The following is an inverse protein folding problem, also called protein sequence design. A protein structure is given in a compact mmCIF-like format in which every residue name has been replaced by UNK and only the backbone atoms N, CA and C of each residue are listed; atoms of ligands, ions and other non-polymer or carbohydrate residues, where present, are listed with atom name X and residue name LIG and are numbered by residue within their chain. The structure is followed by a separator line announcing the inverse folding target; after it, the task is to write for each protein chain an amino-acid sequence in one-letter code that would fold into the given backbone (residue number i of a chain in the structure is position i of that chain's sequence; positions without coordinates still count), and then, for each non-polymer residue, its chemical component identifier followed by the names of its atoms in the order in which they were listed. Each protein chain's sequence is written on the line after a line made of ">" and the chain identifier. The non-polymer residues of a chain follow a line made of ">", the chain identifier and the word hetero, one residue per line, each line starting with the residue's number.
data_IF_116037230265
#
_entry.id   IF_116037230265
#
_cell.length_a   1.000
_cell.length_b   1.000
_cell.length_c   1.000
_cell.angle_alpha   90.00
_cell.angle_beta   90.00
_cell.angle_gamma   90.00
#
_symmetry.space_group_name_H-M   'P 1'
#
loop_
_entity.id
_entity.type
_entity.pdbx_description
1 polymer ?
#
# COMPACT_ATOMS: atom_id res chain seq x y z
N UNK A 1 -4.46 5.57 -27.65
CA UNK A 1 -5.67 4.87 -26.56
C UNK A 1 -6.48 4.06 -27.29
N UNK A 2 -6.75 2.78 -26.64
CA UNK A 2 -8.13 2.23 -27.02
C UNK A 2 -8.98 2.94 -26.23
N UNK A 3 -10.17 2.96 -27.34
CA UNK A 3 -11.89 3.37 -26.70
C UNK A 3 -11.74 2.38 -25.35
N UNK A 4 -12.42 3.53 -24.26
CA UNK A 4 -13.36 2.18 -23.12
C UNK A 4 -13.79 0.86 -23.12
N UNK A 5 -14.53 1.00 -24.56
CA UNK A 5 -14.90 -0.04 -24.96
C UNK A 5 -13.69 -1.14 -25.65
N UNK A 6 -13.17 -0.76 -25.92
CA UNK A 6 -12.18 -1.90 -26.41
C UNK A 6 -11.11 -2.63 -25.09
N UNK A 7 -10.85 -1.57 -24.58
CA UNK A 7 -10.17 -1.83 -22.86
C UNK A 7 -11.01 -2.62 -22.15
N UNK A 8 -12.07 -2.45 -21.95
CA UNK A 8 -13.32 -3.07 -20.82
C UNK A 8 -14.12 -4.80 -21.40
N UNK A 9 -13.69 -4.78 -22.99
CA UNK A 9 -13.60 -5.85 -23.90
C UNK A 9 -12.56 -6.76 -23.28
N UNK A 10 -11.36 -5.89 -23.65
CA UNK A 10 -9.93 -6.86 -23.15
C UNK A 10 -10.01 -7.24 -21.80
N UNK A 11 -10.36 -6.45 -20.81
CA UNK A 11 -10.38 -6.83 -19.42
C UNK A 11 -11.32 -7.53 -18.91
N UNK A 12 -12.62 -7.62 -19.22
CA UNK A 12 -13.46 -8.71 -19.14
C UNK A 12 -13.80 -10.01 -19.97
N UNK A 13 -12.29 -10.25 -20.74
CA UNK A 13 -12.27 -11.36 -22.15
C UNK A 13 -13.21 -11.61 -22.55
N UNK A 14 -14.69 -10.83 -23.13
CA UNK A 14 -15.76 -11.17 -23.81
C UNK A 14 -16.38 -9.99 -23.99
N UNK A 15 -16.95 -9.91 -24.71
CA UNK A 15 -18.10 -8.66 -25.19
C UNK A 15 -18.73 -8.40 -24.26
N UNK A 16 -19.02 -6.91 -23.80
CA UNK A 16 -20.16 -6.28 -22.48
C UNK A 16 -21.27 -6.94 -23.32
N UNK A 17 -22.19 -7.36 -22.28
CA UNK A 17 -23.86 -7.93 -22.53
C UNK A 17 -24.39 -7.04 -22.15
N UNK A 18 -24.21 -5.99 -21.36
CA UNK A 18 -25.26 -4.77 -21.14
C UNK A 18 -24.71 -3.40 -21.14
N UNK A 19 -25.24 -2.16 -21.13
CA UNK A 19 -25.04 -0.58 -21.18
C UNK A 19 -24.26 -0.81 -19.89
N UNK A 20 -23.12 -0.11 -19.50
CA UNK A 20 -22.06 0.63 -18.85
C UNK A 20 -21.47 1.89 -19.03
N UNK A 21 -21.18 2.01 -17.39
CA UNK A 21 -20.14 3.47 -17.07
C UNK A 21 -19.08 3.28 -16.89
N UNK A 22 -18.00 3.27 -16.98
CA UNK A 22 -16.43 3.57 -16.38
C UNK A 22 -16.81 4.13 -15.29
N UNK A 23 -17.13 4.07 -13.92
CA UNK A 23 -17.31 5.15 -12.95
C UNK A 23 -16.05 5.10 -11.90
N UNK A 24 -14.83 4.20 -11.61
CA UNK A 24 -13.62 4.49 -11.49
C UNK A 24 -12.54 4.15 -12.15
N UNK A 25 -11.49 4.70 -12.27
CA UNK A 25 -10.40 4.71 -12.99
C UNK A 25 -8.58 4.69 -12.41
N UNK A 26 -7.80 3.73 -12.06
CA UNK A 26 -6.52 4.03 -11.65
C UNK A 26 -5.98 5.18 -11.80
N UNK A 27 -4.64 5.33 -11.54
CA UNK A 27 -3.73 6.94 -11.72
C UNK A 27 -3.61 6.94 -13.77
N UNK A 28 -2.87 5.24 -14.33
CA UNK A 28 -3.04 5.52 -15.38
C UNK A 28 -4.01 5.51 -16.37
N UNK A 29 -5.46 6.20 -15.36
CA UNK A 29 -6.69 6.16 -16.21
C UNK A 29 -7.35 4.99 -16.69
N UNK A 30 -6.78 3.49 -16.27
CA UNK A 30 -6.87 2.06 -16.44
C UNK A 30 -8.51 2.13 -16.00
N UNK A 31 -9.76 1.27 -16.76
CA UNK A 31 -10.65 1.35 -16.21
C UNK A 31 -11.32 0.01 -14.55
N UNK A 32 -11.30 0.39 -13.96
CA UNK A 32 -11.43 -0.21 -12.56
C UNK A 32 -12.63 -0.68 -12.32
N UNK A 33 -13.46 0.07 -12.04
CA UNK A 33 -15.30 -0.47 -11.61
C UNK A 33 -15.93 -0.08 -12.98
N UNK A 34 -16.72 -0.66 -13.55
CA UNK A 34 -18.16 -0.64 -14.39
C UNK A 34 -19.50 -0.50 -13.56
N UNK A 35 -20.25 0.73 -13.95
CA UNK A 35 -21.32 0.90 -12.87
C UNK A 35 -22.43 0.34 -14.27
N UNK A 36 -22.82 -0.94 -14.02
CA UNK A 36 -23.92 -1.58 -15.37
C UNK A 36 -25.41 -0.96 -14.62
N UNK A 37 -26.06 -0.74 -16.03
CA UNK A 37 -27.30 -1.30 -16.10
C UNK A 37 -28.26 -2.31 -15.44
N UNK A 38 -28.92 -2.40 -14.87
CA UNK A 38 -29.66 -3.71 -13.58
C UNK A 38 -30.48 -4.85 -15.04
N UNK A 39 -30.11 -4.38 -15.97
CA UNK A 39 -30.59 -5.35 -17.31
C UNK A 39 -29.73 -5.46 -18.47
N UNK A 40 -29.74 -6.55 -19.03
CA UNK A 40 -28.58 -6.97 -19.64
C UNK A 40 -29.45 -6.49 -21.68
N UNK A 41 -28.68 -6.28 -22.31
CA UNK A 41 -29.40 -5.87 -24.22
C UNK A 41 -30.81 -6.87 -24.08
N UNK A 42 -30.61 -8.02 -23.67
CA UNK A 42 -31.55 -9.17 -23.79
C UNK A 42 -32.84 -9.42 -22.55
N UNK A 43 -32.61 -8.18 -21.76
CA UNK A 43 -33.83 -8.23 -21.04
C UNK A 43 -33.29 -9.01 -19.59
N UNK A 44 -32.15 -9.80 -19.73
CA UNK A 44 -31.82 -10.53 -18.40
C UNK A 44 -31.51 -9.82 -17.15
N UNK A 45 -31.62 -10.23 -15.82
CA UNK A 45 -31.17 -9.22 -14.46
C UNK A 45 -29.51 -9.29 -14.18
N UNK A 46 -29.01 -8.06 -14.44
CA UNK A 46 -28.14 -8.09 -14.48
C UNK A 46 -27.34 -8.67 -12.93
N UNK A 47 -26.26 -9.31 -13.07
CA UNK A 47 -25.79 -10.16 -11.90
C UNK A 47 -25.14 -9.08 -10.64
N UNK A 48 -24.37 -7.99 -10.72
CA UNK A 48 -24.34 -7.02 -10.13
C UNK A 48 -23.91 -5.42 -10.92
N UNK A 49 -25.12 -4.26 -10.24
CA UNK A 49 -24.78 -3.05 -10.27
C UNK A 49 -23.41 -2.57 -10.68
N UNK A 50 -22.83 -2.78 -9.77
CA UNK A 50 -21.20 -2.36 -9.65
C UNK A 50 -19.81 -3.56 -10.17
N UNK A 51 -19.42 -3.56 -10.71
CA UNK A 51 -18.46 -4.94 -11.20
C UNK A 51 -17.21 -4.42 -10.85
N UNK A 52 -16.26 -4.78 -10.49
CA UNK A 52 -14.28 -4.73 -9.97
C UNK A 52 -13.97 -5.55 -11.66
N UNK A 53 -13.43 -5.05 -12.21
CA UNK A 53 -12.85 -5.23 -13.60
C UNK A 53 -10.99 -4.79 -13.28
N UNK A 54 -10.54 -3.67 -12.74
CA UNK A 54 -9.13 -3.35 -12.90
C UNK A 54 -8.18 -5.07 -11.98
N UNK A 55 -7.43 -5.27 -12.59
CA UNK A 55 -6.90 -6.57 -12.63
C UNK A 55 -6.66 -6.72 -11.36
N UNK A 56 -5.19 -5.39 -10.74
CA UNK A 56 -4.99 -5.12 -9.31
C UNK A 56 -5.63 -5.55 -8.39
N UNK A 57 -7.17 -5.07 -8.38
CA UNK A 57 -7.80 -4.89 -7.29
C UNK A 57 -9.00 -6.40 -7.50
N UNK A 58 -8.50 -7.02 -8.26
CA UNK A 58 -9.06 -8.55 -8.93
C UNK A 58 -8.14 -9.46 -7.94
N UNK A 59 -6.78 -9.23 -8.43
CA UNK A 59 -5.86 -9.63 -7.42
C UNK A 59 -5.59 -9.61 -5.98
N UNK A 60 -6.13 -8.51 -5.33
CA UNK A 60 -6.12 -8.28 -4.06
C UNK A 60 -6.97 -8.96 -3.23
N UNK A 61 -8.24 -8.81 -4.28
CA UNK A 61 -10.02 -9.06 -3.37
C UNK A 61 -9.53 -10.47 -3.69
N UNK A 62 -9.58 -11.21 -4.56
CA UNK A 62 -8.78 -12.71 -4.55
C UNK A 62 -7.92 -13.21 -3.83
N UNK A 63 -7.17 -12.87 -3.29
CA UNK A 63 -6.23 -13.11 -2.26
C UNK A 63 -7.01 -12.96 -1.14
N UNK A 64 -7.16 -11.09 -0.28
CA UNK A 64 -8.40 -11.68 1.00
C UNK A 64 -9.08 -12.59 0.46
N UNK A 65 -10.43 -12.90 -0.06
CA UNK A 65 -11.01 -14.55 -0.09
C UNK A 65 -10.83 -15.71 -0.19
N UNK A 66 -9.44 -16.20 -0.82
CA UNK A 66 -8.42 -16.99 -0.62
C UNK A 66 -8.15 -17.37 0.68
N UNK A 67 -8.14 -16.58 1.55
CA UNK A 67 -7.50 -16.71 3.05
C UNK A 67 -8.67 -16.64 3.81
N UNK A 68 -9.97 -16.70 3.61
CA UNK A 68 -11.21 -16.53 4.06
C UNK A 68 -11.42 -15.66 4.36
N UNK A 69 -11.59 -14.37 3.54
CA UNK A 69 -12.04 -13.38 3.72
C UNK A 69 -13.43 -12.51 4.06
N UNK A 70 -14.30 -13.79 3.56
CA UNK A 70 -15.67 -13.86 3.45
C UNK A 70 -16.25 -13.90 5.08
N UNK A 71 -15.67 -14.76 5.32
CA UNK A 71 -15.89 -16.12 6.42
C UNK A 71 -15.71 -14.83 8.03
N UNK A 72 -14.44 -14.14 7.45
CA UNK A 72 -13.99 -12.90 8.38
C UNK A 72 -14.86 -11.80 8.92
N UNK A 73 -15.29 -11.34 7.47
CA UNK A 73 -16.05 -9.99 7.75
C UNK A 73 -17.38 -10.11 8.04
N UNK A 74 -17.82 -11.16 7.83
CA UNK A 74 -19.28 -12.00 8.37
C UNK A 74 -19.09 -12.00 10.46
N UNK A 75 -18.03 -12.57 10.55
CA UNK A 75 -17.87 -12.46 11.63
C UNK A 75 -17.65 -11.28 12.44
N UNK A 76 -16.58 -10.36 11.94
CA UNK A 76 -16.59 -8.88 12.65
C UNK A 76 -17.20 -8.11 12.83
N UNK A 77 -18.14 -7.93 11.15
CA UNK A 77 -18.85 -7.27 10.83
C UNK A 77 -20.65 -7.11 11.84
N UNK A 78 -21.37 -5.91 12.17
CA UNK A 78 -22.59 -5.77 12.47
C UNK A 78 -23.85 -6.34 11.26
N UNK A 79 -24.23 -8.00 11.43
CA UNK A 79 -25.12 -8.39 10.10
C UNK A 79 -26.15 -7.20 9.98
N UNK A 80 -27.19 -6.24 11.01
CA UNK A 80 -27.78 -5.42 10.91
C UNK A 80 -27.25 -4.51 9.80
N UNK A 81 -25.84 -3.86 9.97
CA UNK A 81 -25.14 -2.91 9.14
C UNK A 81 -25.35 -3.07 7.77
N UNK A 82 -24.39 -4.80 7.64
CA UNK A 82 -24.18 -5.50 6.07
C UNK A 82 -26.22 -5.00 5.66
N UNK A 83 -26.86 -6.22 6.26
CA UNK A 83 -28.64 -6.01 5.74
C UNK A 83 -28.74 -4.28 5.25
N UNK A 84 -28.74 -3.19 5.81
CA UNK A 84 -29.02 -1.90 5.98
C UNK A 84 -28.15 -1.61 4.16
N UNK A 85 -26.82 -1.79 4.19
CA UNK A 85 -26.35 -2.02 3.29
C UNK A 85 -26.80 -2.14 2.02
N UNK A 86 -27.14 -3.73 1.95
CA UNK A 86 -27.86 -4.75 0.76
C UNK A 86 -29.21 -3.78 0.50
N UNK A 87 -30.26 -3.61 1.64
CA UNK A 87 -31.30 -2.51 1.19
C UNK A 87 -31.05 -1.26 0.37
N UNK A 88 -29.48 -0.88 0.70
CA UNK A 88 -29.57 0.57 -0.16
C UNK A 88 -29.08 0.50 -1.67
N UNK A 89 -28.21 -0.61 -1.78
CA UNK A 89 -27.47 -1.07 -3.09
C UNK A 89 -29.03 -1.85 -3.76
N UNK A 90 -29.47 -2.22 -3.05
CA UNK A 90 -31.14 -2.60 -4.08
C UNK A 90 -32.01 -1.51 -4.13
N UNK A 91 -32.28 -0.86 -3.61
CA UNK A 91 -33.50 0.51 -4.04
C UNK A 91 -32.47 1.25 -5.02
N UNK A 92 -31.18 1.39 -4.81
CA UNK A 92 -30.52 2.46 -6.03
C UNK A 92 -30.44 1.44 -7.64
N UNK A 93 -30.59 -0.09 -7.15
CA UNK A 93 -30.14 -0.81 -8.33
C UNK A 93 -31.39 -0.60 -9.14
N UNK A 94 -32.76 -0.80 -8.02
CA UNK A 94 -34.17 -0.47 -8.54
C UNK A 94 -34.47 0.74 -9.55
N UNK A 95 -33.97 1.81 -8.69
CA UNK A 95 -34.90 3.04 -9.23
C UNK A 95 -34.16 3.06 -10.89
N UNK A 96 -33.12 2.27 -11.41
CA UNK A 96 -32.71 2.19 -12.63
C UNK A 96 -33.33 1.30 -13.50
N UNK A 97 -34.54 0.43 -12.94
CA UNK A 97 -35.11 -0.36 -13.83
C UNK A 97 -36.59 0.38 -14.18
N UNK A 98 -36.43 0.17 -15.89
CA UNK A 98 -37.16 0.94 -16.78
C UNK A 98 -38.48 0.68 -15.57
N UNK A 99 -39.46 1.51 -15.22
CA UNK A 99 -41.10 1.90 -14.67
C UNK A 99 -42.12 0.60 -15.74
N UNK A 100 -42.07 0.51 -17.26
CA UNK A 100 -42.95 -0.06 -17.81
C UNK A 100 -42.13 -1.74 -17.81
N UNK A 101 -40.86 -2.13 -17.37
CA UNK A 101 -40.30 -3.50 -17.35
C UNK A 101 -41.18 -4.35 -17.08
N UNK A 102 -41.49 -5.55 -17.89
CA UNK A 102 -42.49 -6.33 -17.71
C UNK A 102 -41.88 -8.03 -17.18
N UNK A 103 -40.84 -7.84 -17.40
CA UNK A 103 -39.73 -9.11 -17.52
C UNK A 103 -39.09 -9.66 -16.15
N UNK A 104 -37.93 -10.64 -16.15
CA UNK A 104 -37.61 -11.00 -14.75
C UNK A 104 -36.59 -9.81 -14.18
N UNK A 105 -36.60 -9.61 -12.71
CA UNK A 105 -35.96 -8.64 -12.25
C UNK A 105 -34.99 -8.67 -11.26
N UNK A 106 -33.95 -8.39 -11.50
CA UNK A 106 -32.40 -8.27 -10.45
C UNK A 106 -33.13 -7.84 -9.26
N UNK A 107 -32.86 -9.27 -8.18
CA UNK A 107 -33.09 -9.17 -6.49
C UNK A 107 -31.82 -9.43 -6.10
N UNK A 108 -32.16 -9.30 -4.35
CA UNK A 108 -31.18 -9.66 -3.36
C UNK A 108 -30.37 -7.72 -3.14
N UNK A 109 -29.05 -7.95 -2.41
CA UNK A 109 -27.97 -6.96 -2.36
C UNK A 109 -26.93 -6.85 -3.08
N UNK A 110 -26.08 -6.00 -2.30
CA UNK A 110 -24.75 -6.10 -3.58
C UNK A 110 -24.05 -7.64 -3.60
N UNK A 111 -23.49 -8.13 -5.29
CA UNK A 111 -23.29 -9.04 -5.22
C UNK A 111 -24.85 -10.43 -6.18
N UNK A 112 -25.75 -9.58 -5.75
CA UNK A 112 -27.11 -10.31 -5.87
C UNK A 112 -27.51 -11.47 -4.43
N UNK A 113 -26.64 -11.40 -3.49
CA UNK A 113 -26.80 -11.84 -2.60
C UNK A 113 -28.19 -11.68 -1.82
N UNK A 114 -28.96 -12.88 -1.13
CA UNK A 114 -30.06 -12.92 -0.10
C UNK A 114 -29.78 -12.28 1.07
N UNK A 115 -28.62 -13.01 2.15
CA UNK A 115 -28.11 -13.01 3.27
C UNK A 115 -26.85 -13.05 3.19
N UNK A 116 -26.06 -11.81 4.03
CA UNK A 116 -24.98 -12.46 4.23
C UNK A 116 -23.95 -11.73 2.84
N UNK A 117 -22.36 -12.42 2.95
CA UNK A 117 -21.50 -11.99 1.76
C UNK A 117 -20.81 -13.45 0.90
N UNK A 118 -21.51 -13.06 -0.56
CA UNK A 118 -21.49 -14.16 -1.63
C UNK A 118 -20.05 -13.42 -1.99
N UNK A 119 -19.43 -12.42 -2.43
CA UNK A 119 -18.40 -12.63 -2.39
C UNK A 119 -17.61 -10.76 -1.91
N UNK A 120 -16.26 -10.34 -1.82
CA UNK A 120 -16.13 -9.28 -1.49
C UNK A 120 -15.54 -8.30 -2.63
N UNK A 121 -15.75 -8.79 -4.10
CA UNK A 121 -15.44 -7.90 -5.20
C UNK A 121 -16.81 -7.36 -5.52
N UNK A 122 -17.68 -7.50 -5.02
CA UNK A 122 -19.15 -6.83 -5.48
C UNK A 122 -19.28 -5.79 -4.56
N UNK A 123 -18.81 -5.67 -3.11
CA UNK A 123 -18.58 -4.88 -2.19
C UNK A 123 -17.70 -3.88 -2.21
N UNK A 124 -16.71 -4.57 -2.91
CA UNK A 124 -15.14 -3.55 -2.84
C UNK A 124 -15.50 -2.23 -4.25
N UNK A 125 -16.36 -3.10 -5.00
CA UNK A 125 -16.67 -2.41 -6.36
C UNK A 125 -17.36 -1.18 -6.29
N UNK A 126 -18.41 -1.25 -5.00
CA UNK A 126 -19.81 -0.39 -4.81
C UNK A 126 -19.04 0.38 -3.78
N UNK A 127 -18.13 0.61 -3.01
CA UNK A 127 -17.08 1.17 -1.75
C UNK A 127 -16.32 1.83 -2.48
N UNK A 128 -15.47 1.88 -3.89
CA UNK A 128 -14.78 2.33 -4.27
C UNK A 128 -15.54 3.34 -5.50
N UNK A 129 -16.57 3.09 -5.70
CA UNK A 129 -17.47 3.99 -6.68
C UNK A 129 -18.07 4.68 -5.64
N UNK A 130 -18.00 5.10 -4.66
CA UNK A 130 -18.72 6.38 -3.19
C UNK A 130 -19.84 5.83 -2.97
N UNK A 131 -20.23 3.86 -2.86
CA UNK A 131 -20.97 3.47 -1.85
C UNK A 131 -20.73 3.78 -0.22
N UNK A 132 -22.02 3.67 0.28
CA UNK A 132 -21.66 3.36 1.80
C UNK A 132 -21.63 1.89 2.15
N UNK A 133 -21.02 1.42 2.25
CA UNK A 133 -20.95 0.02 2.22
C UNK A 133 -19.66 -0.42 3.50
N UNK A 134 -20.54 -0.73 4.78
CA UNK A 134 -19.07 -1.47 5.51
C UNK A 134 -18.61 -2.54 5.70
N UNK A 135 -18.66 -3.35 4.66
CA UNK A 135 -17.57 -4.59 4.20
C UNK A 135 -16.76 -3.78 3.07
N UNK A 136 -17.38 -2.56 2.18
CA UNK A 136 -15.85 -2.13 1.42
C UNK A 136 -15.00 -1.45 2.35
N UNK A 137 -15.48 -0.63 3.67
CA UNK A 137 -14.47 -0.23 4.10
C UNK A 137 -13.64 -0.73 5.29
N UNK A 138 -14.41 -2.49 5.34
CA UNK A 138 -13.70 -3.08 6.58
C UNK A 138 -12.70 -3.66 5.48
N UNK A 139 -12.55 -4.32 3.90
CA UNK A 139 -11.92 -4.32 2.84
C UNK A 139 -10.75 -3.32 2.99
N UNK A 140 -11.15 -1.99 3.33
CA UNK A 140 -9.86 -1.28 2.77
C UNK A 140 -9.35 -1.09 4.21
N UNK A 141 -9.42 -1.74 5.32
CA UNK A 141 -8.79 -1.43 6.39
C UNK A 141 -7.70 -2.87 6.80
N UNK A 142 -8.34 -3.96 6.07
CA UNK A 142 -7.56 -5.28 5.82
C UNK A 142 -6.29 -4.91 4.87
N UNK A 143 -6.87 -4.26 3.46
CA UNK A 143 -5.77 -3.95 2.43
C UNK A 143 -4.45 -3.04 2.84
N UNK A 144 -5.02 -2.26 3.87
CA UNK A 144 -4.22 -1.29 4.29
C UNK A 144 -3.40 -1.97 5.32
N UNK A 145 -3.88 -2.54 5.83
CA UNK A 145 -2.83 -3.17 7.40
C UNK A 145 -1.46 -4.37 6.33
N UNK A 146 -2.43 -5.16 5.59
CA UNK A 146 -1.45 -6.22 4.35
C UNK A 146 -0.40 -5.49 3.80
N UNK A 147 -0.65 -3.77 2.93
CA UNK A 147 0.13 -3.34 2.07
C UNK A 147 1.32 -2.85 2.94
N UNK A 148 1.45 -2.68 4.58
CA UNK A 148 2.04 -1.65 5.27
C UNK A 148 3.75 -3.18 5.35
N UNK A 149 4.14 -2.59 4.40
CA UNK A 149 5.59 -2.82 4.81
C UNK A 149 6.42 -2.18 5.90
N UNK A 150 6.59 -2.89 6.67
CA UNK A 150 7.49 -2.37 7.90
C UNK A 150 8.97 -2.75 7.10
N UNK A 151 9.77 -1.74 7.51
CA UNK A 151 11.53 -2.03 7.73
C UNK A 151 11.61 -1.69 9.21
N UNK A 152 12.42 -2.88 9.60
CA UNK A 152 13.49 -2.39 10.84
C UNK A 152 14.62 -2.29 10.87
N UNK A 153 15.32 -1.59 10.92
CA UNK A 153 17.21 -0.79 11.19
C UNK A 153 17.38 -1.05 12.33
N UNK A 154 18.10 -2.37 12.48
CA UNK A 154 18.35 -2.64 14.03
C UNK A 154 19.80 -2.79 14.02
N UNK A 155 20.59 -2.71 14.95
CA UNK A 155 21.87 -3.03 15.41
C UNK A 155 22.74 -3.61 14.24
N UNK A 156 22.28 -5.19 14.71
CA UNK A 156 22.79 -6.37 13.78
C UNK A 156 22.12 -6.53 12.50
N UNK A 157 20.72 -6.32 12.48
CA UNK A 157 20.20 -7.16 11.18
C UNK A 157 19.57 -5.67 10.55
N UNK A 158 18.91 -6.05 9.69
CA UNK A 158 17.56 -5.15 8.61
C UNK A 158 16.92 -6.35 8.67
N UNK A 159 15.79 -5.95 8.80
CA UNK A 159 14.17 -6.72 8.76
C UNK A 159 13.36 -6.51 8.49
N UNK A 160 12.67 -7.08 7.50
CA UNK A 160 11.40 -6.43 6.63
C UNK A 160 10.06 -7.57 7.02
N UNK A 161 9.34 -6.94 7.39
CA UNK A 161 8.13 -7.71 7.55
C UNK A 161 7.11 -7.21 6.08
N UNK A 162 6.06 -7.99 5.90
CA UNK A 162 4.94 -7.82 4.87
C UNK A 162 4.16 -9.10 4.70
N UNK A 163 2.88 -8.55 5.30
CA UNK A 163 1.65 -9.25 5.75
C UNK A 163 2.21 -10.51 6.81
N UNK A 164 1.99 -11.90 6.25
CA UNK A 164 3.07 -12.53 7.04
C UNK A 164 4.17 -13.23 6.85
N UNK A 165 4.84 -12.76 5.92
CA UNK A 165 6.19 -13.21 5.50
C UNK A 165 7.02 -11.62 5.94
N UNK A 166 7.83 -12.19 6.38
CA UNK A 166 9.44 -11.36 7.22
C UNK A 166 10.48 -12.45 6.97
N UNK A 167 11.51 -11.56 6.70
CA UNK A 167 12.91 -11.47 5.87
C UNK A 167 14.10 -10.97 7.06
N UNK A 168 14.77 -11.60 7.33
CA UNK A 168 16.21 -10.63 8.29
C UNK A 168 17.35 -10.98 7.22
N UNK A 169 18.15 -9.85 7.20
CA UNK A 169 19.33 -9.52 6.90
C UNK A 169 20.61 -9.38 7.68
N UNK A 170 21.67 -9.92 7.56
CA UNK A 170 23.21 -9.69 8.30
C UNK A 170 23.47 -8.56 8.26
N UNK A 171 22.46 -7.26 7.77
CA UNK A 171 23.25 -5.91 7.35
C UNK A 171 22.44 -4.84 8.31
N UNK A 172 23.04 -4.81 9.90
CA UNK A 172 22.75 -3.79 10.35
C UNK A 172 23.31 -2.89 10.63
N UNK A 173 23.15 -2.12 11.16
CA UNK A 173 24.16 -0.09 11.21
C UNK A 173 25.28 -1.10 11.90
N UNK A 174 25.74 -1.70 13.03
CA UNK A 174 27.47 -2.03 13.13
C UNK A 174 28.05 -3.13 12.00
N UNK A 175 27.37 -3.65 11.10
CA UNK A 175 27.67 -4.21 9.64
C UNK A 175 28.03 -3.33 8.86
N UNK A 176 27.30 -2.07 8.57
CA UNK A 176 27.27 -0.55 7.26
C UNK A 176 28.81 0.13 8.39
N UNK A 177 28.65 0.45 9.25
CA UNK A 177 29.77 0.78 9.98
C UNK A 177 31.23 0.52 9.83
N UNK A 178 31.20 -0.87 10.25
CA UNK A 178 32.21 -1.82 10.23
C UNK A 178 33.06 -1.76 9.13
N UNK A 179 32.09 -2.20 8.25
CA UNK A 179 32.32 -2.60 6.35
C UNK A 179 32.96 -1.58 5.83
N UNK A 180 32.17 -0.41 5.74
CA UNK A 180 32.37 0.80 4.63
C UNK A 180 32.34 2.00 5.27
N UNK A 181 32.05 2.55 6.39
CA UNK A 181 31.55 3.76 6.72
C UNK A 181 32.82 4.52 8.24
N UNK A 182 33.26 3.73 8.56
CA UNK A 182 34.30 3.96 9.44
C UNK A 182 35.87 4.75 8.57
N UNK A 183 36.31 3.82 7.66
CA UNK A 183 37.81 4.16 6.99
C UNK A 183 37.75 5.32 6.32
N UNK A 184 37.01 5.88 6.70
CA UNK A 184 37.13 7.96 5.49
C UNK A 184 36.41 8.58 6.52
N UNK A 185 37.04 10.01 6.62
CA UNK A 185 35.70 10.63 7.25
C UNK A 185 35.91 12.21 6.70
N UNK A 186 35.26 12.63 5.96
CA UNK A 186 34.01 11.98 5.23
C UNK A 186 34.08 10.40 4.80
N UNK A 187 33.07 9.73 4.59
CA UNK A 187 33.50 8.14 4.58
C UNK A 187 34.04 8.28 2.76
N UNK A 188 34.45 7.70 1.94
CA UNK A 188 34.77 7.43 0.72
C UNK A 188 33.62 7.16 -0.21
N UNK A 189 33.01 8.02 -1.33
CA UNK A 189 32.18 7.91 -2.17
C UNK A 189 31.67 6.17 -3.13
N UNK A 190 33.03 5.64 -2.60
CA UNK A 190 33.17 4.07 -3.21
C UNK A 190 32.94 3.63 -1.93
N UNK A 191 32.62 3.44 -1.00
CA UNK A 191 32.62 3.06 0.60
C UNK A 191 30.84 3.39 0.79
N UNK A 192 30.33 4.53 0.52
CA UNK A 192 28.55 4.91 0.46
C UNK A 192 28.34 4.13 -0.58
N UNK A 193 28.81 4.19 -1.83
CA UNK A 193 28.27 3.15 -3.41
C UNK A 193 28.10 1.79 -2.55
N UNK A 194 28.81 0.92 -1.99
CA UNK A 194 28.79 -0.06 -1.81
C UNK A 194 27.77 -0.24 -0.03
N UNK A 195 27.67 0.59 0.92
CA UNK A 195 26.76 0.29 2.03
C UNK A 195 25.68 0.52 1.04
N UNK A 196 25.21 1.40 0.16
CA UNK A 196 23.46 1.62 0.03
C UNK A 196 23.55 0.23 -1.11
N UNK A 197 24.51 -0.33 -2.18
CA UNK A 197 24.79 -1.46 -2.85
C UNK A 197 23.67 -2.45 -1.99
N UNK A 198 24.77 -2.99 -1.26
CA UNK A 198 24.44 -4.58 0.08
C UNK A 198 22.57 -4.22 0.60
N UNK A 199 22.08 -2.78 0.77
CA UNK A 199 21.15 -3.09 1.28
C UNK A 199 20.26 -2.93 0.10
N UNK A 200 20.36 -2.80 -1.12
CA UNK A 200 19.14 -2.45 -2.30
C UNK A 200 19.37 -4.13 -2.93
N UNK A 201 20.50 -4.74 -2.77
CA UNK A 201 20.31 -6.42 -3.32
C UNK A 201 19.99 -7.14 -2.16
N UNK A 202 19.36 -6.87 -1.03
CA UNK A 202 18.58 -7.24 0.07
C UNK A 202 17.12 -7.30 -0.44
N UNK A 203 16.74 -5.83 -0.63
CA UNK A 203 15.50 -5.08 -0.78
C UNK A 203 15.24 -6.13 -2.31
N UNK A 204 16.12 -6.30 -3.43
CA UNK A 204 15.92 -7.02 -4.20
C UNK A 204 15.29 -8.37 -4.14
N UNK A 205 15.94 -9.20 -3.14
CA UNK A 205 15.51 -10.41 -2.96
C UNK A 205 14.36 -10.21 -2.33
N UNK A 206 13.65 -9.30 -1.53
CA UNK A 206 12.12 -9.03 -1.25
C UNK A 206 11.60 -9.13 -2.14
N UNK A 207 11.61 -7.92 -3.09
CA UNK A 207 11.10 -7.85 -4.57
C UNK A 207 10.78 -8.86 -5.47
N UNK A 208 12.18 -9.53 -5.21
CA UNK A 208 12.07 -11.52 -5.99
C UNK A 208 10.64 -12.19 -5.65
N UNK A 209 10.49 -11.67 -4.28
CA UNK A 209 9.68 -13.22 -3.71
C UNK A 209 8.54 -11.75 -3.35
N UNK A 210 8.03 -10.80 -3.61
CA UNK A 210 7.19 -10.61 -3.65
C UNK A 210 7.34 -9.17 -4.74
N UNK A 211 6.89 -9.43 -6.44
CA UNK A 211 6.95 -8.13 -6.88
C UNK A 211 6.19 -7.05 -6.99
N UNK A 212 5.54 -7.06 -5.85
CA UNK A 212 4.01 -6.24 -5.80
C UNK A 212 4.97 -4.78 -4.88
N UNK A 213 6.23 -5.34 -4.12
CA UNK A 213 6.55 -4.37 -3.76
C UNK A 213 7.22 -2.83 -4.04
N UNK A 214 7.33 -3.18 -5.57
CA UNK A 214 7.63 -2.02 -6.38
C UNK A 214 6.79 -0.98 -6.79
N UNK A 215 5.06 -1.08 -6.04
CA UNK A 215 3.45 -0.35 -5.82
C UNK A 215 4.09 0.04 -4.57
N UNK A 216 4.21 -0.10 -4.01
CA UNK A 216 4.28 0.37 -2.36
C UNK A 216 4.48 1.73 -2.27
N UNK A 217 3.13 2.32 -2.15
CA UNK A 217 2.86 3.75 -1.99
C UNK A 217 3.38 4.53 -0.37
N UNK A 218 3.72 3.80 0.44
CA UNK A 218 4.62 4.00 2.05
C UNK A 218 5.27 2.90 2.64
N UNK A 219 6.38 2.97 3.24
CA UNK A 219 6.65 2.00 4.41
C UNK A 219 6.70 2.81 5.59
N UNK A 220 6.37 1.69 6.73
CA UNK A 220 6.79 2.26 8.02
C UNK A 220 8.17 1.44 8.67
N UNK A 221 9.37 2.62 8.79
CA UNK A 221 10.34 2.20 9.10
C UNK A 221 10.97 2.86 10.40
N UNK A 222 11.35 1.66 11.40
CA UNK A 222 11.72 1.41 13.07
C UNK A 222 12.89 0.95 12.76
N UNK A 223 13.44 1.82 14.42
CA UNK A 223 14.96 1.43 14.21
C UNK A 223 15.68 2.52 15.68
N UNK A 224 16.64 2.23 16.62
CA UNK A 224 17.57 2.82 17.51
C UNK A 224 17.54 4.58 16.90
N UNK A 225 18.12 4.45 15.29
CA UNK A 225 18.69 5.48 15.12
C UNK A 225 17.45 6.80 13.91
N UNK A 226 16.11 6.28 13.88
CA UNK A 226 14.89 6.75 13.15
C UNK A 226 14.99 8.22 13.62
N UNK A 227 15.29 8.27 14.97
CA UNK A 227 14.67 9.28 15.98
C UNK A 227 15.47 10.75 15.52
N UNK A 228 17.02 9.90 15.21
CA UNK A 228 18.42 10.68 14.97
C UNK A 228 17.79 11.44 13.34
N UNK A 229 17.56 10.24 12.58
CA UNK A 229 17.68 11.11 11.13
C UNK A 229 16.32 12.33 11.03
N UNK A 230 15.06 12.45 12.12
CA UNK A 230 14.07 13.20 12.65
C UNK A 230 14.84 14.57 12.86
N UNK A 231 15.92 14.39 14.03
CA UNK A 231 16.37 15.45 14.43
C UNK A 231 17.69 16.03 13.74
N UNK A 232 17.96 14.88 13.06
CA UNK A 232 19.13 16.06 11.63
C UNK A 232 18.21 17.29 10.73
N UNK A 233 16.97 15.97 10.43
CA UNK A 233 16.37 17.44 9.55
C UNK A 233 15.39 18.40 10.18
N UNK A 234 14.82 18.35 11.45
CA UNK A 234 13.86 19.15 11.86
C UNK A 234 14.74 19.99 13.21
N UNK A 235 16.18 19.77 13.43
CA UNK A 235 16.83 20.44 14.42
C UNK A 235 16.14 20.11 15.79
N UNK A 236 15.72 19.41 15.99
CA UNK A 236 14.86 19.69 17.14
C UNK A 236 15.20 18.17 18.20
N UNK A 237 15.36 18.78 20.10
CA UNK A 237 15.79 17.64 20.31
C UNK A 237 14.84 15.93 20.66
N UNK A 238 13.15 16.86 20.26
CA UNK A 238 12.10 15.47 20.88
C UNK A 238 11.15 16.00 19.71
N UNK A 239 11.68 16.00 18.79
CA UNK A 239 10.88 15.46 17.33
C UNK A 239 9.27 14.95 17.14
N UNK A 240 8.80 15.73 16.95
CA UNK A 240 7.11 14.43 17.11
C UNK A 240 7.27 13.29 16.21
N UNK A 241 6.88 12.15 16.15
CA UNK A 241 7.12 11.01 15.91
C UNK A 241 5.57 10.36 15.67
N UNK A 242 5.04 9.63 14.99
CA UNK A 242 5.78 9.50 13.53
C UNK A 242 6.09 10.41 12.62
N UNK A 243 7.16 10.42 11.85
CA UNK A 243 7.80 11.51 11.14
C UNK A 243 7.97 10.95 9.86
N UNK A 244 6.84 12.12 8.92
CA UNK A 244 6.82 11.44 7.06
C UNK A 244 7.62 11.79 6.62
N UNK A 245 8.73 11.29 5.58
CA UNK A 245 10.37 11.45 5.69
C UNK A 245 10.15 11.85 3.71
N UNK A 246 10.07 12.60 3.25
CA UNK A 246 9.84 12.50 1.90
C UNK A 246 11.18 12.69 1.11
N UNK A 247 11.29 12.08 -0.17
CA UNK A 247 12.43 11.06 -1.25
C UNK A 247 13.66 12.16 -1.27
N UNK A 248 12.61 13.36 -1.03
CA UNK A 248 13.58 15.06 -1.46
C UNK A 248 14.51 15.35 -0.50
N UNK A 249 13.56 15.09 0.03
CA UNK A 249 14.21 15.82 1.98
C UNK A 249 15.54 14.69 2.55
N UNK A 250 14.94 13.00 2.35
CA UNK A 250 15.48 12.37 2.73
C UNK A 250 17.42 12.18 1.70
N UNK A 251 17.77 12.65 0.49
CA UNK A 251 18.27 12.42 -0.32
C UNK A 251 19.15 13.68 0.08
N UNK A 252 18.78 14.83 0.34
CA UNK A 252 19.50 15.88 0.73
C UNK A 252 19.94 16.10 2.40
N UNK A 253 19.60 15.24 3.40
CA UNK A 253 20.26 15.23 4.64
C UNK A 253 21.12 14.06 4.37
N UNK A 254 21.09 13.09 3.79
CA UNK A 254 22.10 11.98 3.01
C UNK A 254 23.38 12.68 2.67
N UNK A 255 23.44 13.60 1.62
CA UNK A 255 24.41 13.98 1.05
C UNK A 255 24.89 15.02 1.78
N UNK A 256 23.97 15.46 2.70
CA UNK A 256 24.74 16.39 3.51
C UNK A 256 25.98 15.56 4.99
N UNK A 257 25.02 14.46 5.54
CA UNK A 257 26.07 13.96 6.59
C UNK A 257 26.98 12.69 5.65
N UNK A 258 26.94 12.50 4.37
CA UNK A 258 27.65 11.51 3.78
C UNK A 258 29.11 12.55 3.08
N UNK A 259 29.03 13.84 3.12
CA UNK A 259 30.14 14.84 2.90
C UNK A 259 30.44 15.85 3.79
N UNK A 260 30.01 15.82 5.25
CA UNK A 260 30.31 16.17 6.34
C UNK A 260 31.33 15.45 6.93
N UNK A 261 32.58 15.89 7.77
CA UNK A 261 33.14 15.13 8.85
C UNK A 261 32.77 14.95 10.04
N UNK A 262 32.99 13.78 10.78
CA UNK A 262 32.07 13.18 11.86
C UNK A 262 32.22 14.55 12.68
N UNK A 263 32.96 15.45 12.88
CA UNK A 263 33.05 16.34 14.09
C UNK A 263 32.41 17.48 13.60
N UNK A 264 31.74 17.73 12.12
CA UNK A 264 31.21 18.59 11.34
C UNK A 264 29.78 17.99 11.93
N UNK A 265 29.58 16.77 11.43
CA UNK A 265 28.30 16.43 11.65
C UNK A 265 27.98 16.51 12.93
N UNK A 266 28.68 16.02 14.73
CA UNK A 266 28.53 16.31 15.76
C UNK A 266 27.76 17.63 16.00
N UNK A 267 28.14 18.83 15.45
CA UNK A 267 27.80 20.17 15.43
C UNK A 267 25.94 20.49 14.58
N UNK A 268 25.33 19.18 14.01
CA UNK A 268 24.21 19.57 13.68
C UNK A 268 23.01 19.65 14.82
N UNK A 269 22.11 20.45 14.98
CA UNK A 269 21.46 20.80 16.01
C UNK A 269 20.16 19.47 16.27
N UNK A 270 19.89 19.06 17.28
CA UNK A 270 19.10 18.22 17.85
C UNK A 270 19.91 16.48 17.21
N UNK A 271 21.08 16.68 16.83
CA UNK A 271 21.64 15.50 16.59
C UNK A 271 22.58 15.03 17.76
N UNK A 272 22.50 13.89 18.41
CA UNK A 272 22.99 13.03 19.40
C UNK A 272 24.27 12.89 19.39
N UNK A 273 25.32 13.48 20.57
CA UNK A 273 27.13 13.15 19.78
C UNK A 273 27.38 11.70 19.94
N UNK A 274 26.22 10.44 20.51
CA UNK A 274 26.50 9.27 20.49
C UNK A 274 25.98 8.33 19.12
N UNK A 275 24.63 9.34 18.54
CA UNK A 275 24.26 9.07 17.68
C UNK A 275 25.38 9.57 15.95
N UNK A 276 25.84 10.13 15.57
CA UNK A 276 26.54 10.84 14.91
C UNK A 276 27.11 9.87 13.62
N UNK A 277 27.49 8.40 14.18
CA UNK A 277 27.65 7.41 12.85
C UNK A 277 26.86 6.99 12.53
N UNK A 278 25.47 6.13 13.65
CA UNK A 278 24.31 5.43 13.53
C UNK A 278 23.60 6.23 12.81
N UNK A 279 23.73 7.63 12.12
CA UNK A 279 22.28 7.97 11.57
C UNK A 279 22.79 8.45 10.26
N UNK A 280 24.23 8.49 10.07
CA UNK A 280 24.26 7.88 8.70
C UNK A 280 24.57 6.51 8.37
N UNK A 281 24.86 5.97 8.79
CA UNK A 281 24.23 4.08 8.46
C UNK A 281 22.80 3.95 8.47
N UNK A 282 21.68 4.66 8.59
CA UNK A 282 20.47 4.33 9.19
C UNK A 282 19.83 5.51 8.04
N UNK A 283 20.32 6.60 7.37
CA UNK A 283 20.08 7.26 5.75
C UNK A 283 21.14 6.31 4.84
N UNK A 284 21.85 5.72 4.74
CA UNK A 284 22.31 4.62 3.91
C UNK A 284 21.30 3.84 3.85
N UNK A 285 20.66 3.15 4.62
CA UNK A 285 19.51 2.02 4.59
C UNK A 285 18.11 2.62 4.27
N UNK A 286 17.61 3.25 4.72
CA UNK A 286 16.87 4.39 3.98
C UNK A 286 16.58 5.05 2.53
N UNK A 287 18.07 5.41 2.11
CA UNK A 287 17.96 5.51 0.81
C UNK A 287 18.20 4.88 0.21
N UNK A 288 18.59 3.85 0.60
CA UNK A 288 18.95 2.50 -0.59
C UNK A 288 17.67 2.05 -0.74
N UNK A 289 16.55 1.57 0.43
CA UNK A 289 15.22 0.97 0.43
C UNK A 289 14.20 1.92 -0.63
N UNK A 290 14.22 3.39 -0.47
CA UNK A 290 13.48 4.07 -0.70
C UNK A 290 13.56 4.18 -2.43
N UNK A 291 15.37 4.44 -2.86
CA UNK A 291 15.82 4.27 -4.44
C UNK A 291 15.38 3.02 -4.91
N UNK A 292 15.11 1.81 -4.35
CA UNK A 292 15.40 0.55 -4.97
C UNK A 292 13.73 0.30 -5.30
N UNK A 293 12.66 0.75 -4.11
CA UNK A 293 11.80 0.65 -4.27
C UNK A 293 10.80 1.60 -4.88
N UNK A 294 11.19 2.73 -5.01
CA UNK A 294 10.89 4.03 -6.36
C UNK A 294 9.75 4.74 -5.25
N UNK A 295 10.20 4.64 -4.07
CA UNK A 295 8.96 5.66 -3.09
C UNK A 295 9.22 6.62 -2.65
N UNK A 296 8.12 7.70 -2.79
CA UNK A 296 8.36 9.07 -2.76
C UNK A 296 8.15 9.69 -1.03
N UNK A 297 7.80 8.34 -0.44
CA UNK A 297 7.90 8.86 1.00
C UNK A 297 8.09 7.46 1.87
N UNK A 298 8.52 8.27 3.40
CA UNK A 298 8.57 6.68 4.14
C UNK A 298 8.30 7.50 5.41
N UNK A 299 7.72 6.83 6.36
CA UNK A 299 7.18 6.99 7.75
C UNK A 299 8.07 7.11 8.49
N UNK A 300 8.54 7.71 9.42
CA UNK A 300 9.83 7.35 10.51
C UNK A 300 8.97 6.88 11.74
N UNK A 301 8.87 6.16 12.66
CA UNK A 301 8.92 5.36 13.76
C UNK A 301 9.27 5.22 14.79
N UNK A 302 8.98 5.51 16.34
CA UNK A 302 10.57 4.90 17.20
C UNK A 302 9.74 3.62 16.83
N UNK A 303 11.06 2.66 17.43
CA UNK A 303 10.48 1.20 18.09
C UNK A 303 9.20 1.44 19.18
N UNK A 304 8.58 0.94 19.38
CA UNK A 304 7.70 0.54 19.78
C UNK A 304 8.09 -0.55 20.61
N UNK A 305 8.10 -0.10 22.23
CA UNK A 305 7.54 -1.34 23.19
C UNK A 305 6.48 -1.82 23.00
N UNK A 306 6.51 -3.14 22.15
CA UNK A 306 5.24 -3.99 22.13
C UNK A 306 5.22 -4.56 23.59
#
# INVERSE_FOLDING_TARGET
>A
MPTDHERVRELLGREPRGDYEVVVRDAAGDPVVLRNAPLLHDGTPMPTRYWLIGPDEIRRIGRLESEGGVDRAEAELDPDAVRAAHDRYAAERDAHIPPDHDGPRPSGGVGGTRVGLKCLHAHWAWYLAGGDDPVGRWIERELAVRDRFALHIGEAELSIAWGEDQWHFPVGIEHLLDQWLRDGDPPHPAALTNALGVVADHVDDVIRARPEAEALAEIDATGPATRSIVQLETGLDDPPMPFPLDREIAEEIFRLAATESRADRAHNPGLPSSEVDTVLAALCTVVAVMRRLGLERISLSTSGTR
#
